data_IF_086682431514
#
_entry.id   IF_086682431514
#
_cell.length_a   1.000
_cell.length_b   1.000
_cell.length_c   1.000
_cell.angle_alpha   90.00
_cell.angle_beta   90.00
_cell.angle_gamma   90.00
#
_symmetry.space_group_name_H-M   'P 1'
#
loop_
_entity.id
_entity.type
_entity.pdbx_description
1 polymer ?
#
# COMPACT_ATOMS: atom_id res chain seq x y z
N UNK A 1 8.12 4.76 49.96
CA UNK A 1 9.11 4.78 49.06
C UNK A 1 9.37 3.85 48.39
N UNK A 2 9.64 4.26 46.67
CA UNK A 2 8.55 5.20 45.75
C UNK A 2 8.62 4.25 44.40
N UNK A 3 7.43 3.90 43.56
CA UNK A 3 7.97 3.72 42.57
C UNK A 3 8.66 4.44 41.51
N UNK A 4 9.85 3.86 40.97
CA UNK A 4 9.99 4.04 39.72
C UNK A 4 9.35 4.69 38.32
N UNK A 5 8.71 5.53 38.36
CA UNK A 5 8.33 5.89 36.67
C UNK A 5 9.19 5.83 35.69
N UNK A 6 9.40 4.17 34.42
CA UNK A 6 10.01 4.29 33.19
C UNK A 6 9.50 5.25 32.55
N UNK A 7 10.67 6.36 32.38
CA UNK A 7 9.88 7.70 30.95
C UNK A 7 10.38 6.60 30.45
N UNK A 8 9.19 6.57 29.21
CA UNK A 8 9.45 6.37 28.19
C UNK A 8 10.35 6.81 26.97
N UNK A 9 11.59 6.57 27.00
CA UNK A 9 12.63 7.75 26.17
C UNK A 9 12.25 7.21 24.85
N UNK A 10 12.07 8.39 24.05
CA UNK A 10 11.99 8.56 22.51
C UNK A 10 13.52 7.76 22.29
N UNK A 11 13.48 6.66 21.56
CA UNK A 11 14.67 6.37 20.59
C UNK A 11 14.95 7.00 19.56
N UNK A 12 17.06 7.02 19.50
CA UNK A 12 17.39 7.71 18.54
C UNK A 12 16.65 7.72 16.92
N UNK A 13 16.49 8.60 16.18
CA UNK A 13 16.41 8.44 15.24
C UNK A 13 17.49 7.48 14.21
N UNK A 14 16.63 6.48 13.24
CA UNK A 14 17.64 5.69 12.81
C UNK A 14 18.70 6.49 11.71
N UNK A 15 19.47 5.84 10.98
CA UNK A 15 20.75 6.89 10.66
C UNK A 15 20.94 7.40 9.67
N UNK A 16 19.98 7.19 8.49
CA UNK A 16 18.97 7.78 7.39
C UNK A 16 18.30 9.13 7.78
N UNK A 17 17.98 9.30 8.87
CA UNK A 17 16.95 10.86 9.34
C UNK A 17 17.99 11.65 9.56
N UNK A 18 19.63 11.26 9.83
CA UNK A 18 20.32 12.00 10.03
C UNK A 18 20.75 13.17 8.37
N UNK A 19 20.56 12.34 7.29
CA UNK A 19 20.58 13.14 6.22
C UNK A 19 19.51 14.21 5.47
N UNK A 20 18.56 14.76 6.52
CA UNK A 20 17.80 15.63 6.60
C UNK A 20 16.12 15.15 5.31
N UNK A 21 16.13 13.92 5.85
CA UNK A 21 15.13 13.19 5.57
C UNK A 21 13.55 13.16 5.71
N UNK A 22 13.40 13.86 7.23
CA UNK A 22 12.33 13.82 7.78
C UNK A 22 10.99 12.54 7.83
N UNK A 23 10.52 12.56 9.21
CA UNK A 23 9.69 10.94 8.83
C UNK A 23 8.27 11.93 7.96
N UNK A 24 7.83 11.25 7.49
CA UNK A 24 6.12 11.13 6.83
C UNK A 24 5.59 11.45 7.54
N UNK A 25 4.17 12.37 7.66
CA UNK A 25 3.61 12.67 9.14
C UNK A 25 2.83 11.61 9.40
N UNK A 26 2.62 10.92 10.22
CA UNK A 26 1.42 9.87 10.72
C UNK A 26 -0.03 9.95 10.29
N UNK A 27 -0.46 9.35 10.07
CA UNK A 27 -1.97 9.69 9.79
C UNK A 27 -2.96 10.16 11.50
N UNK A 28 -2.22 10.92 12.10
CA UNK A 28 -3.31 11.84 13.33
C UNK A 28 -4.43 12.08 12.69
N UNK A 29 -5.52 11.84 13.18
CA UNK A 29 -6.49 12.81 13.66
C UNK A 29 -6.57 14.58 13.69
N UNK A 30 -6.25 15.39 12.28
CA UNK A 30 -6.41 16.16 12.61
C UNK A 30 -7.23 17.20 13.18
N UNK A 31 -6.93 17.37 14.21
CA UNK A 31 -7.68 17.67 15.35
C UNK A 31 -7.84 19.84 14.84
N UNK A 32 -8.33 20.14 14.07
CA UNK A 32 -8.41 21.41 13.94
C UNK A 32 -8.11 22.89 14.56
N UNK A 33 -6.89 23.49 15.01
CA UNK A 33 -6.49 24.13 15.50
C UNK A 33 -7.64 25.54 14.60
N UNK A 34 -8.44 25.29 15.18
CA UNK A 34 -9.05 26.76 15.20
C UNK A 34 -8.49 28.11 15.48
N UNK A 35 -7.76 28.96 14.90
CA UNK A 35 -7.77 30.24 14.69
C UNK A 35 -8.18 31.55 15.03
N UNK A 36 -8.44 32.04 16.24
CA UNK A 36 -9.39 32.76 16.65
C UNK A 36 -9.05 34.18 15.78
N UNK A 37 -10.04 34.73 15.30
CA UNK A 37 -9.79 36.29 14.79
C UNK A 37 -10.39 37.31 16.10
N UNK A 38 -9.90 38.27 16.35
CA UNK A 38 -10.37 38.93 16.76
C UNK A 38 -11.41 40.25 16.37
N UNK A 39 -11.93 40.90 16.87
CA UNK A 39 -13.70 41.58 16.71
C UNK A 39 -13.48 42.92 16.27
N UNK A 40 -14.56 43.29 15.18
CA UNK A 40 -14.18 44.64 14.91
C UNK A 40 -15.61 44.72 14.28
N UNK A 41 -16.47 45.73 15.01
CA UNK A 41 -17.76 46.16 14.71
C UNK A 41 -18.30 47.04 13.54
N UNK A 42 -19.08 46.68 12.98
CA UNK A 42 -20.18 47.70 11.56
C UNK A 42 -21.34 47.42 11.61
N UNK A 43 -22.29 48.00 11.85
CA UNK A 43 -23.43 48.03 12.06
C UNK A 43 -23.74 49.02 10.21
N UNK A 44 -24.96 48.30 9.51
CA UNK A 44 -26.11 48.55 9.32
C UNK A 44 -26.66 47.87 7.91
N UNK A 45 -27.97 47.67 7.80
CA UNK A 45 -29.02 46.43 6.88
C UNK A 45 -29.26 46.90 5.64
N UNK A 46 -30.15 45.46 5.38
CA UNK A 46 -31.17 45.44 4.59
C UNK A 46 -30.73 44.98 3.40
N UNK A 47 -31.93 43.94 2.44
CA UNK A 47 -31.59 43.30 1.38
C UNK A 47 -32.71 43.43 0.68
N UNK A 48 -32.61 43.62 -0.98
CA UNK A 48 -33.67 43.90 -1.76
C UNK A 48 -33.41 42.98 -3.13
N UNK A 49 -34.39 42.38 -3.94
CA UNK A 49 -33.70 40.67 -4.38
C UNK A 49 -34.39 41.48 -5.98
N UNK A 50 -34.05 40.63 -7.23
CA UNK A 50 -34.13 40.73 -8.33
C UNK A 50 -32.88 41.21 -9.35
N UNK A 51 -32.52 40.70 -10.37
CA UNK A 51 -33.46 39.32 -11.01
C UNK A 51 -32.23 38.91 -12.08
N UNK A 52 -32.58 37.71 -12.62
CA UNK A 52 -32.39 37.19 -14.16
C UNK A 52 -30.86 37.37 -15.00
N UNK A 53 -30.32 36.36 -15.31
CA UNK A 53 -30.17 35.57 -16.39
C UNK A 53 -28.71 35.86 -17.10
N UNK A 54 -28.06 35.51 -17.39
CA UNK A 54 -27.61 34.61 -19.38
C UNK A 54 -27.15 33.24 -18.88
N UNK A 55 -27.07 32.49 -20.03
CA UNK A 55 -26.58 31.16 -20.43
C UNK A 55 -25.32 31.67 -20.60
N UNK A 56 -23.76 31.17 -20.89
CA UNK A 56 -22.68 30.87 -20.72
C UNK A 56 -21.83 29.86 -20.93
N UNK A 57 -22.24 29.33 -22.30
CA UNK A 57 -21.49 28.17 -22.37
C UNK A 57 -19.61 28.36 -21.84
N UNK A 58 -19.24 26.61 -21.30
CA UNK A 58 -17.98 26.62 -21.57
C UNK A 58 -16.90 26.55 -20.63
N UNK A 59 -16.42 25.55 -19.44
CA UNK A 59 -15.46 25.45 -19.30
C UNK A 59 -15.43 24.23 -18.12
N UNK A 60 -15.38 23.04 -18.43
CA UNK A 60 -15.27 21.62 -17.05
C UNK A 60 -13.67 22.50 -16.55
N UNK A 61 -13.63 23.27 -15.85
CA UNK A 61 -12.29 23.36 -14.82
C UNK A 61 -11.63 22.19 -14.23
N UNK A 62 -11.12 21.60 -14.79
CA UNK A 62 -9.95 20.70 -14.09
C UNK A 62 -9.39 22.09 -13.03
N UNK A 63 -9.81 22.08 -11.98
CA UNK A 63 -9.28 22.31 -10.64
C UNK A 63 -7.62 21.84 -10.05
N UNK A 64 -6.63 22.50 -10.83
CA UNK A 64 -5.73 21.76 -10.44
C UNK A 64 -5.55 21.64 -8.84
N UNK A 65 -5.18 20.34 -8.30
CA UNK A 65 -4.69 20.92 -6.75
C UNK A 65 -3.16 20.91 -6.80
N UNK A 66 -2.78 22.31 -7.38
CA UNK A 66 -1.52 22.67 -7.36
C UNK A 66 -1.32 23.10 -6.04
N UNK A 67 -1.28 22.27 -4.67
CA UNK A 67 -0.36 22.60 -3.82
C UNK A 67 1.55 22.34 -3.88
N UNK A 68 2.21 23.35 -3.53
CA UNK A 68 4.15 23.45 -3.53
C UNK A 68 4.30 21.69 -3.81
N UNK A 69 4.14 21.03 -4.68
CA UNK A 69 4.99 19.49 -5.09
C UNK A 69 6.15 19.79 -4.21
N UNK A 70 6.41 18.18 -3.49
CA UNK A 70 8.21 17.80 -3.48
C UNK A 70 8.67 16.88 -3.87
N UNK A 71 9.84 16.82 -4.33
CA UNK A 71 10.28 15.48 -5.02
C UNK A 71 11.36 14.82 -3.67
N UNK A 72 11.43 13.36 -3.46
CA UNK A 72 11.67 12.68 -2.65
C UNK A 72 13.01 12.02 -3.94
N UNK A 73 14.26 12.02 -3.77
CA UNK A 73 15.22 11.32 -3.75
C UNK A 73 15.31 10.16 -3.49
N UNK A 74 15.46 8.74 -4.04
CA UNK A 74 16.08 7.69 -4.03
C UNK A 74 17.48 7.20 -4.62
N UNK A 75 18.17 6.58 -3.91
CA UNK A 75 19.43 6.24 -4.74
C UNK A 75 19.34 4.94 -4.67
N UNK A 76 19.16 4.42 -5.73
CA UNK A 76 19.91 3.14 -6.09
C UNK A 76 20.90 2.61 -5.69
N UNK A 77 21.57 1.29 -6.01
CA UNK A 77 22.52 0.79 -5.25
C UNK A 77 24.00 0.87 -7.02
N UNK A 78 23.33 1.46 -8.24
CA UNK A 78 24.20 1.27 -9.16
C UNK A 78 24.55 2.89 -9.52
N UNK A 79 23.72 3.93 -8.16
CA UNK A 79 24.51 5.37 -8.14
C UNK A 79 22.92 6.18 -9.08
N UNK A 80 22.63 5.50 -9.81
CA UNK A 80 21.09 6.22 -10.44
C UNK A 80 20.64 6.78 -9.07
N UNK A 81 19.06 7.36 -9.33
CA UNK A 81 18.26 7.68 -8.51
C UNK A 81 16.78 7.98 -9.29
N UNK A 82 16.17 7.91 -8.46
CA UNK A 82 14.66 7.69 -8.42
C UNK A 82 14.16 9.23 -7.82
N UNK A 83 13.32 9.50 -9.19
CA UNK A 83 12.80 11.82 -8.68
C UNK A 83 11.04 10.94 -8.28
N UNK A 84 10.78 11.23 -7.30
CA UNK A 84 8.96 10.42 -6.92
C UNK A 84 8.78 11.86 -6.08
N UNK A 85 7.72 12.69 -7.28
CA UNK A 85 6.99 13.45 -6.76
C UNK A 85 6.00 13.36 -5.65
N UNK A 86 5.80 14.01 -4.72
CA UNK A 86 4.86 14.02 -3.56
C UNK A 86 3.57 15.95 -4.08
N UNK A 87 2.66 15.41 -3.39
CA UNK A 87 1.59 16.34 -3.29
C UNK A 87 0.67 16.82 -2.13
N UNK A 88 1.01 17.63 -0.72
CA UNK A 88 0.34 17.28 0.05
C UNK A 88 -0.85 17.62 -0.20
N UNK A 89 -1.96 18.19 -1.23
CA UNK A 89 -2.91 18.50 -1.52
C UNK A 89 -3.81 16.95 -1.48
N UNK A 90 -3.05 15.77 -1.65
CA UNK A 90 -3.65 14.80 -1.79
C UNK A 90 -3.77 13.55 -0.88
N UNK A 91 -3.50 14.14 0.51
CA UNK A 91 -3.48 13.49 1.51
C UNK A 91 -2.67 12.06 1.93
N UNK A 92 -2.46 11.14 2.32
CA UNK A 92 -1.76 9.97 2.69
C UNK A 92 -0.77 9.20 1.52
N UNK A 93 -2.09 9.33 0.67
CA UNK A 93 -1.32 8.77 -0.55
C UNK A 93 -0.57 8.79 -1.26
N UNK A 94 -0.28 10.26 -1.31
CA UNK A 94 0.76 11.13 -1.84
C UNK A 94 2.07 11.36 -1.07
N UNK A 95 2.61 11.06 -0.49
CA UNK A 95 3.97 10.92 0.25
C UNK A 95 4.68 9.22 0.32
N UNK A 96 5.60 9.59 0.07
CA UNK A 96 6.83 8.34 0.06
C UNK A 96 6.59 8.24 1.58
N UNK A 97 6.25 6.68 2.02
CA UNK A 97 6.68 6.24 3.43
C UNK A 97 8.14 5.72 3.61
N UNK A 98 8.35 5.39 4.89
CA UNK A 98 9.72 4.71 4.80
C UNK A 98 9.40 3.41 4.85
N UNK A 99 8.30 2.97 5.17
CA UNK A 99 8.21 1.10 4.39
C UNK A 99 8.56 1.09 3.11
N UNK A 100 7.90 1.84 2.30
CA UNK A 100 8.48 2.09 1.02
C UNK A 100 9.99 2.15 0.74
N UNK A 101 10.85 2.57 1.27
CA UNK A 101 12.16 2.95 1.56
C UNK A 101 12.89 1.96 1.29
N UNK A 102 12.25 1.24 2.74
CA UNK A 102 12.73 0.03 2.87
C UNK A 102 12.45 -1.06 2.47
N UNK A 103 11.59 -1.16 1.74
CA UNK A 103 11.09 -2.21 0.72
C UNK A 103 11.62 -2.21 -0.62
N UNK A 104 11.83 -1.00 -1.15
CA UNK A 104 12.46 -0.61 -2.63
C UNK A 104 14.01 -0.87 -2.31
N UNK A 105 14.96 -0.32 -0.97
CA UNK A 105 15.87 -0.74 -1.12
C UNK A 105 15.97 -2.66 -0.87
N UNK A 106 15.35 -2.92 0.11
CA UNK A 106 15.21 -4.84 0.38
C UNK A 106 15.06 -5.34 -1.42
N UNK A 107 14.15 -5.03 -2.47
CA UNK A 107 14.10 -4.96 -3.87
C UNK A 107 15.17 -5.09 -4.52
N UNK A 108 16.40 -4.61 -3.82
CA UNK A 108 17.46 -4.70 -4.89
C UNK A 108 18.29 -5.34 -5.02
N UNK A 109 18.24 -5.88 -3.60
CA UNK A 109 19.02 -7.16 -3.26
C UNK A 109 18.41 -8.29 -3.88
N UNK A 110 17.49 -8.58 -4.06
CA UNK A 110 16.57 -9.57 -4.97
C UNK A 110 16.42 -9.33 -6.78
N UNK A 111 17.29 -8.49 -7.42
CA UNK A 111 16.81 -7.76 -8.51
C UNK A 111 17.25 -8.94 -9.83
N UNK A 112 17.63 -9.94 -9.49
CA UNK A 112 17.80 -11.35 -10.29
C UNK A 112 17.00 -12.16 -10.00
N UNK A 113 15.97 -12.08 -9.02
CA UNK A 113 14.12 -12.69 -9.03
C UNK A 113 13.55 -12.10 -9.20
N UNK A 114 13.06 -10.86 -9.66
CA UNK A 114 12.36 -9.70 -10.30
C UNK A 114 12.55 -9.50 -11.36
N UNK A 115 13.53 -10.16 -12.37
CA UNK A 115 13.84 -9.76 -14.05
C UNK A 115 13.06 -10.63 -14.83
N UNK A 116 12.54 -10.20 -15.16
CA UNK A 116 11.18 -10.83 -15.90
C UNK A 116 9.86 -11.47 -15.34
N UNK A 117 9.75 -10.35 -14.67
CA UNK A 117 8.78 -11.16 -13.52
C UNK A 117 7.31 -9.95 -13.73
N UNK A 118 6.00 -10.76 -13.82
CA UNK A 118 4.91 -10.18 -13.33
C UNK A 118 5.13 -9.58 -11.54
N UNK A 119 4.67 -8.59 -11.96
CA UNK A 119 4.68 -7.70 -10.36
C UNK A 119 3.59 -6.63 -10.44
N UNK A 120 2.91 -6.80 -9.11
CA UNK A 120 1.85 -6.10 -8.91
C UNK A 120 1.77 -6.13 -7.51
N UNK A 121 1.20 -3.91 -7.54
CA UNK A 121 1.89 -3.02 -6.55
C UNK A 121 0.62 -2.98 -6.16
N UNK A 122 -0.38 -3.56 -4.49
CA UNK A 122 -1.55 -2.48 -3.64
C UNK A 122 -0.88 -1.24 -3.49
N UNK A 123 -1.75 -0.69 -3.16
CA UNK A 123 -1.52 0.80 -2.77
C UNK A 123 -0.14 1.78 -2.87
N UNK A 124 0.09 1.36 -4.19
CA UNK A 124 1.35 2.11 -4.91
C UNK A 124 1.52 3.62 -4.07
N UNK A 125 0.92 4.58 -4.06
CA UNK A 125 0.98 6.10 -4.06
C UNK A 125 1.74 6.44 -4.87
N UNK A 126 3.02 6.79 -4.36
CA UNK A 126 4.07 7.63 -5.48
C UNK A 126 4.44 6.61 -6.40
N UNK A 127 4.43 5.25 -6.12
CA UNK A 127 4.58 4.64 -6.88
C UNK A 127 6.29 3.63 -6.78
N UNK A 128 6.87 3.98 -5.45
CA UNK A 128 8.04 4.01 -5.02
C UNK A 128 9.13 2.89 -5.42
N UNK A 129 7.74 1.76 -4.77
CA UNK A 129 8.60 0.10 -4.64
C UNK A 129 8.10 -0.19 -6.10
N UNK A 130 7.20 -0.09 -7.00
CA UNK A 130 6.89 -0.73 -7.97
C UNK A 130 7.68 -0.27 -9.34
N UNK A 131 7.87 0.91 -9.05
CA UNK A 131 9.39 1.87 -10.21
C UNK A 131 10.71 1.21 -9.78
N UNK A 132 11.26 0.92 -8.64
CA UNK A 132 12.32 0.83 -8.63
C UNK A 132 12.39 -1.02 -9.08
N UNK A 133 10.98 -1.65 -8.72
CA UNK A 133 11.26 -3.10 -9.44
C UNK A 133 11.07 -3.47 -10.91
N UNK A 134 10.45 -2.26 -11.31
CA UNK A 134 11.10 -2.27 -13.12
C UNK A 134 11.79 -1.96 -13.28
N UNK A 135 12.87 -0.77 -12.46
CA UNK A 135 14.53 -0.24 -12.59
C UNK A 135 15.15 -1.83 -12.50
N UNK A 136 14.36 -2.64 -12.12
CA UNK A 136 15.36 -4.15 -11.25
C UNK A 136 14.89 -4.95 -12.52
N UNK A 137 13.90 -4.77 -14.09
CA UNK A 137 13.67 -5.64 -15.16
C UNK A 137 12.06 -6.71 -14.86
N UNK A 138 11.54 -6.11 -14.04
CA UNK A 138 10.27 -6.63 -13.81
C UNK A 138 9.25 -5.60 -14.49
N UNK A 139 8.05 -6.84 -14.83
CA UNK A 139 7.08 -5.93 -15.48
C UNK A 139 5.81 -5.49 -14.53
N UNK A 140 5.89 -4.42 -14.38
CA UNK A 140 5.09 -3.96 -13.13
C UNK A 140 3.81 -3.59 -13.33
N UNK A 141 1.77 -3.36 -12.96
CA UNK A 141 1.62 -3.19 -12.57
C UNK A 141 1.43 -2.32 -11.38
N UNK A 142 1.79 -0.86 -11.13
CA UNK A 142 1.58 -0.08 -10.22
C UNK A 142 -0.12 0.35 -9.86
N UNK A 143 -0.85 -0.12 -8.45
CA UNK A 143 -2.07 0.38 -8.38
C UNK A 143 -2.59 0.73 -7.71
N UNK A 144 -3.46 1.99 -7.21
CA UNK A 144 -4.06 2.56 -6.40
C UNK A 144 -5.47 3.27 -6.59
N UNK A 145 -6.05 4.20 -5.68
CA UNK A 145 -7.11 4.48 -6.11
C UNK A 145 -7.17 5.47 -7.30
N UNK A 146 -8.04 6.06 -7.95
CA UNK A 146 -8.60 7.12 -9.46
C UNK A 146 -7.81 8.10 -9.04
N UNK A 147 -8.01 8.92 -7.72
CA UNK A 147 -7.26 9.82 -7.51
C UNK A 147 -5.71 9.77 -7.69
N UNK A 148 -5.27 9.33 -7.66
CA UNK A 148 -3.73 8.26 -7.88
C UNK A 148 -2.88 8.58 -8.63
N UNK A 149 -3.90 8.39 -9.66
CA UNK A 149 -3.52 7.24 -11.36
C UNK A 149 -2.49 8.83 -11.63
N UNK A 150 -2.94 9.67 -11.74
CA UNK A 150 -2.17 11.30 -12.09
C UNK A 150 -0.75 11.74 -11.69
N UNK A 151 -0.39 10.90 -10.34
CA UNK A 151 0.82 11.12 -9.19
C UNK A 151 1.52 9.75 -10.06
N UNK A 152 1.20 8.73 -10.00
CA UNK A 152 1.94 7.47 -10.79
C UNK A 152 2.54 7.84 -11.90
N UNK A 153 1.05 8.44 -12.61
CA UNK A 153 2.29 8.32 -14.02
C UNK A 153 2.82 9.78 -14.53
N UNK A 154 2.98 10.72 -13.46
CA UNK A 154 3.71 11.59 -13.50
C UNK A 154 5.49 11.28 -12.92
N UNK A 155 5.05 10.33 -11.69
CA UNK A 155 6.37 9.36 -11.44
C UNK A 155 6.89 8.23 -12.84
N UNK A 156 6.25 7.63 -12.95
CA UNK A 156 6.67 6.66 -14.16
C UNK A 156 7.50 7.75 -14.76
N UNK A 157 7.01 8.44 -15.95
CA UNK A 157 7.31 9.01 -17.02
C UNK A 157 8.95 9.96 -16.45
N UNK A 158 8.53 10.55 -15.22
CA UNK A 158 9.99 11.04 -14.70
C UNK A 158 10.99 9.73 -14.55
N UNK A 159 11.11 8.60 -14.36
CA UNK A 159 11.78 7.83 -13.98
C UNK A 159 12.03 6.93 -15.04
N UNK A 160 11.28 6.72 -16.60
CA UNK A 160 11.14 5.91 -17.41
C UNK A 160 12.25 5.65 -17.93
N UNK A 161 13.77 6.60 -18.25
CA UNK A 161 14.81 6.68 -18.43
C UNK A 161 15.73 5.37 -17.73
N UNK A 162 15.72 5.32 -16.31
CA UNK A 162 15.71 3.96 -15.77
C UNK A 162 15.17 2.50 -15.67
N UNK A 163 14.13 2.40 -16.25
CA UNK A 163 13.19 1.60 -16.43
C UNK A 163 14.03 0.08 -17.11
N UNK A 164 14.20 -0.98 -17.06
CA UNK A 164 14.66 -1.97 -17.82
C UNK A 164 13.64 -3.17 -17.72
N UNK A 165 12.70 -3.03 -17.20
CA UNK A 165 11.38 -3.96 -16.95
C UNK A 165 10.41 -3.33 -17.88
N UNK A 166 9.24 -3.57 -17.26
CA UNK A 166 8.01 -2.43 -17.64
C UNK A 166 7.24 -1.42 -16.39
N UNK A 167 6.53 -0.65 -17.08
CA UNK A 167 5.77 -0.03 -15.86
C UNK A 167 4.89 0.40 -16.25
N UNK A 168 3.63 0.10 -15.68
CA UNK A 168 1.92 1.15 -15.63
C UNK A 168 1.25 1.23 -14.72
N UNK A 169 0.73 2.06 -14.73
CA UNK A 169 -0.49 2.83 -13.46
C UNK A 169 -1.58 2.51 -14.02
N UNK A 170 -2.53 1.52 -13.36
CA UNK A 170 -4.25 1.44 -12.95
C UNK A 170 -4.74 1.39 -11.87
N UNK A 171 -5.99 1.38 -11.82
CA UNK A 171 -7.05 1.65 -10.87
C UNK A 171 -6.94 0.53 -9.94
N UNK A 172 -7.03 0.18 -8.61
CA UNK A 172 -7.48 -1.16 -8.23
C UNK A 172 -7.49 -1.00 -6.61
N UNK A 173 -9.02 -0.49 -6.29
CA UNK A 173 -9.68 -0.05 -4.90
C UNK A 173 -9.76 -1.86 -4.56
N UNK A 174 -9.38 -1.91 -3.38
CA UNK A 174 -9.26 -2.84 -2.62
C UNK A 174 -10.96 -3.91 -2.90
N UNK A 175 -10.97 -4.83 -2.71
CA UNK A 175 -12.25 -5.60 -2.60
C UNK A 175 -13.02 -5.92 -3.82
N UNK A 176 -12.80 -4.79 -4.80
CA UNK A 176 -13.73 -5.07 -5.85
C UNK A 176 -12.84 -5.99 -6.98
N UNK A 177 -13.42 -6.10 -7.92
CA UNK A 177 -13.06 -7.40 -9.19
C UNK A 177 -11.34 -6.69 -9.17
N UNK A 178 -10.92 -8.30 -9.80
CA UNK A 178 -9.19 -7.83 -10.07
C UNK A 178 -8.96 -8.82 -11.15
N UNK A 179 -10.43 -9.18 -12.09
CA UNK A 179 -10.22 -10.14 -13.58
C UNK A 179 -8.91 -9.49 -14.45
N UNK A 180 -8.49 -8.28 -14.23
CA UNK A 180 -7.92 -7.60 -15.61
C UNK A 180 -6.63 -7.52 -14.91
N UNK A 181 -6.65 -8.04 -13.96
CA UNK A 181 -4.88 -8.42 -13.25
C UNK A 181 -4.33 -9.77 -13.33
N UNK A 182 -5.63 -10.85 -13.84
CA UNK A 182 -5.04 -12.13 -14.07
C UNK A 182 -4.61 -12.10 -15.50
N UNK A 183 -3.78 -13.81 -15.60
CA UNK A 183 -3.28 -14.35 -14.52
C UNK A 183 -2.31 -14.10 -13.22
N UNK A 184 -2.68 -14.83 -12.15
CA UNK A 184 -1.82 -14.20 -10.50
C UNK A 184 -0.71 -14.34 -11.03
N UNK A 185 -0.29 -12.75 -10.63
CA UNK A 185 1.51 -11.89 -10.77
C UNK A 185 2.16 -12.90 -9.30
N UNK A 186 3.24 -13.35 -10.00
CA UNK A 186 4.95 -13.93 -9.71
C UNK A 186 4.93 -13.47 -8.40
N UNK A 187 4.67 -11.46 -8.03
CA UNK A 187 4.75 -10.96 -6.82
C UNK A 187 3.43 -9.84 -6.57
N UNK A 188 3.42 -9.97 -5.14
CA UNK A 188 2.26 -9.12 -5.02
C UNK A 188 3.44 -8.04 -3.87
N UNK A 189 3.25 -6.81 -4.66
CA UNK A 189 3.98 -5.98 -3.15
C UNK A 189 3.31 -4.69 -2.19
N UNK A 190 3.46 -4.83 -1.43
CA UNK A 190 2.76 -3.42 -0.55
C UNK A 190 3.65 -2.89 0.20
N UNK A 191 3.25 -1.70 0.39
CA UNK A 191 4.36 -0.61 1.65
C UNK A 191 3.11 0.30 2.60
N UNK A 192 3.20 -0.29 3.62
CA UNK A 192 2.50 0.94 4.14
C UNK A 192 0.84 0.42 4.59
N UNK A 193 0.51 -0.22 3.70
CA UNK A 193 -0.73 -0.81 3.42
C UNK A 193 -1.86 -0.95 4.57
N UNK A 194 -1.28 -1.18 6.05
CA UNK A 194 -1.73 -1.63 7.07
C UNK A 194 -1.99 -0.74 8.33
N UNK A 195 -3.30 0.14 7.83
CA UNK A 195 -3.66 1.87 9.09
C UNK A 195 -4.93 1.87 8.85
N UNK A 196 -5.69 1.45 8.48
CA UNK A 196 -7.28 1.78 8.87
C UNK A 196 -7.96 0.25 8.41
N UNK A 197 -8.78 0.03 9.80
CA UNK A 197 -9.99 -0.92 9.75
C UNK A 197 -10.73 -1.37 8.85
N UNK A 198 -11.36 -0.54 8.22
CA UNK A 198 -12.40 -0.42 7.05
C UNK A 198 -11.72 -1.49 6.12
N UNK A 199 -10.51 -1.23 5.71
CA UNK A 199 -9.54 -1.53 4.95
C UNK A 199 -8.96 -3.34 4.82
N UNK A 200 -9.29 -3.48 6.03
CA UNK A 200 -8.72 -4.67 6.17
C UNK A 200 -9.08 -5.91 5.61
N UNK A 201 -9.92 -6.42 5.58
CA UNK A 201 -10.99 -7.00 4.97
C UNK A 201 -11.37 -7.38 3.24
N UNK A 202 -11.44 -5.73 3.09
CA UNK A 202 -11.16 -5.41 1.18
C UNK A 202 -9.77 -5.78 1.02
N UNK A 203 -8.61 -5.42 1.46
CA UNK A 203 -6.97 -5.88 0.90
C UNK A 203 -7.25 -7.67 1.48
N UNK A 204 -7.47 -7.59 2.11
CA UNK A 204 -7.37 -9.31 2.28
C UNK A 204 -8.21 -10.01 1.33
N UNK A 205 -9.42 -9.69 1.04
CA UNK A 205 -10.40 -10.72 -0.32
C UNK A 205 -9.27 -10.06 -1.26
N UNK A 206 -9.06 -9.34 -1.83
CA UNK A 206 -8.23 -8.71 -3.30
C UNK A 206 -6.85 -9.63 -3.41
N UNK A 207 -5.98 -9.66 -2.00
CA UNK A 207 -5.44 -10.77 -1.77
C UNK A 207 -5.15 -11.87 -2.07
N UNK A 208 -6.48 -12.65 -1.71
CA UNK A 208 -6.78 -13.95 -2.24
C UNK A 208 -7.06 -14.03 -3.95
N UNK A 209 -7.99 -13.15 -4.06
CA UNK A 209 -8.43 -13.21 -5.55
C UNK A 209 -7.47 -13.16 -6.50
N UNK A 210 -6.28 -12.36 -6.20
CA UNK A 210 -5.02 -12.44 -6.91
C UNK A 210 -4.09 -13.37 -7.15
N UNK A 211 -3.90 -13.82 -5.28
CA UNK A 211 -2.98 -14.79 -5.30
C UNK A 211 -2.86 -16.04 -6.14
N UNK A 212 -1.80 -16.51 -6.99
CA UNK A 212 -2.29 -18.26 -7.34
C UNK A 212 -1.50 -18.87 -6.07
N UNK A 213 -1.09 -20.13 -6.24
CA UNK A 213 0.02 -21.14 -5.47
C UNK A 213 1.52 -20.50 -5.51
N UNK A 214 2.04 -19.99 -6.58
CA UNK A 214 3.36 -19.98 -6.89
C UNK A 214 3.49 -18.20 -6.60
N UNK A 215 2.49 -17.25 -6.17
CA UNK A 215 2.41 -15.94 -5.64
C UNK A 215 3.38 -15.80 -4.56
N UNK A 216 4.46 -14.92 -4.98
CA UNK A 216 4.81 -14.33 -3.72
C UNK A 216 4.39 -13.20 -3.47
N UNK A 217 4.00 -12.77 -2.36
CA UNK A 217 3.73 -11.49 -1.72
C UNK A 217 4.31 -10.89 -0.80
N UNK A 218 4.89 -10.05 -0.93
CA UNK A 218 6.00 -9.35 0.03
C UNK A 218 4.95 -8.03 0.81
N UNK A 219 5.03 -7.96 1.88
CA UNK A 219 4.33 -6.97 2.47
C UNK A 219 5.32 -6.16 3.88
N UNK A 220 5.69 -4.73 3.41
CA UNK A 220 6.48 -4.36 4.23
C UNK A 220 5.82 -2.88 4.72
N UNK A 221 5.61 -2.51 6.42
CA UNK A 221 4.75 -1.76 6.63
C UNK A 221 5.62 -1.62 8.31
N UNK A 222 5.27 -0.50 8.79
CA UNK A 222 6.23 0.35 10.12
C UNK A 222 4.88 -0.32 11.10
N UNK A 223 5.08 -0.75 11.83
CA UNK A 223 4.84 -0.76 13.26
C UNK A 223 4.43 0.50 13.72
N UNK A 224 3.26 0.77 14.18
CA UNK A 224 2.45 1.73 15.27
C UNK A 224 2.01 1.31 16.89
N UNK A 225 2.62 2.29 17.53
CA UNK A 225 2.32 1.73 18.88
C UNK A 225 1.07 2.66 19.36
N UNK A 226 0.84 3.44 18.68
CA UNK A 226 -0.27 4.86 19.23
C UNK A 226 -1.37 4.39 18.67
N UNK A 227 -2.55 4.65 19.39
CA UNK A 227 -4.09 4.91 18.88
C UNK A 227 -4.89 3.30 18.90
N UNK A 228 -5.60 3.32 17.65
CA UNK A 228 -5.84 1.90 17.43
C UNK A 228 -5.48 1.01 16.42
N UNK A 229 -3.97 1.41 15.80
CA UNK A 229 -2.68 0.66 15.12
C UNK A 229 -2.76 -0.52 16.24
N UNK A 230 -2.01 -0.96 16.99
CA UNK A 230 -1.88 -1.98 17.75
C UNK A 230 -2.89 -3.15 17.19
N UNK A 231 -4.29 -3.01 17.55
CA UNK A 231 -5.21 -3.68 17.32
C UNK A 231 -5.73 -3.83 16.07
N UNK A 232 -5.23 -2.63 14.97
CA UNK A 232 -5.53 -3.18 13.29
C UNK A 232 -4.61 -3.92 12.84
N UNK A 233 -2.57 -3.94 13.42
CA UNK A 233 -2.03 -4.61 13.16
C UNK A 233 -2.38 -5.99 13.51
N UNK A 234 -2.39 -6.62 14.75
CA UNK A 234 -2.87 -7.61 15.10
C UNK A 234 -4.23 -8.64 14.69
N UNK A 235 -5.14 -7.90 14.33
CA UNK A 235 -6.47 -7.99 13.67
C UNK A 235 -5.82 -8.29 11.69
N UNK A 236 -5.13 -7.58 11.80
CA UNK A 236 -4.73 -7.76 10.02
C UNK A 236 -3.98 -9.37 9.92
N UNK A 237 -2.78 -9.77 11.26
CA UNK A 237 -2.22 -10.92 10.67
C UNK A 237 -2.69 -11.88 11.18
N UNK A 238 -3.79 -11.83 11.99
CA UNK A 238 -5.07 -12.93 12.65
C UNK A 238 -5.81 -13.33 11.59
N UNK A 239 -6.08 -12.20 10.55
CA UNK A 239 -7.05 -12.49 9.55
C UNK A 239 -6.28 -13.42 8.32
N UNK A 240 -4.98 -12.48 7.76
CA UNK A 240 -4.42 -12.94 7.16
C UNK A 240 -3.39 -14.36 7.32
N UNK A 241 -3.75 -14.85 8.42
CA UNK A 241 -3.05 -16.31 8.84
C UNK A 241 -3.86 -17.07 8.27
N UNK A 242 -5.44 -16.60 7.75
CA UNK A 242 -6.65 -18.12 7.87
C UNK A 242 -6.05 -18.84 6.35
N UNK A 243 -5.44 -17.79 5.64
CA UNK A 243 -5.09 -18.32 4.06
C UNK A 243 -4.07 -18.26 3.56
N UNK A 244 -2.99 -17.92 4.52
CA UNK A 244 -1.49 -17.53 4.13
C UNK A 244 -0.59 -17.77 5.31
N UNK A 245 0.75 -18.52 4.87
CA UNK A 245 1.67 -18.89 5.45
C UNK A 245 2.56 -17.18 5.64
N UNK A 246 2.90 -16.71 7.06
CA UNK A 246 3.57 -15.63 7.14
C UNK A 246 5.19 -16.02 7.81
N UNK A 247 6.34 -15.23 6.95
CA UNK A 247 7.82 -15.28 7.45
C UNK A 247 8.14 -14.14 7.35
N UNK A 248 8.57 -13.64 8.65
CA UNK A 248 8.94 -12.59 8.94
C UNK A 248 10.81 -12.73 8.35
N UNK A 249 10.85 -11.60 7.13
CA UNK A 249 12.29 -11.33 6.96
C UNK A 249 12.83 -10.50 8.24
N UNK A 250 14.30 -11.64 8.68
CA UNK A 250 15.59 -11.04 9.54
C UNK A 250 15.80 -9.58 9.32
N UNK A 251 16.14 -8.39 10.21
CA UNK A 251 16.33 -7.61 10.02
C UNK A 251 17.95 -7.10 9.37
N UNK A 252 18.41 -8.26 9.34
CA UNK A 252 20.08 -8.65 8.92
C UNK A 252 19.91 -8.62 7.85
N UNK A 253 18.99 -9.18 7.00
CA UNK A 253 18.60 -9.40 5.63
C UNK A 253 17.69 -8.26 5.05
N UNK A 254 17.20 -6.91 5.79
CA UNK A 254 17.25 -5.53 5.13
C UNK A 254 18.29 -5.26 4.59
N UNK A 255 17.98 -4.16 4.05
CA UNK A 255 19.11 -3.13 3.50
C UNK A 255 20.04 -2.41 5.00
N UNK A 256 21.12 -2.06 4.50
CA UNK A 256 22.27 -2.40 5.77
C UNK A 256 22.18 -0.69 6.66
N UNK A 257 21.84 0.26 5.22
CA UNK A 257 21.52 1.98 5.93
C UNK A 257 20.22 1.60 5.99
N UNK A 258 18.93 1.32 5.41
CA UNK A 258 17.75 1.84 5.11
C UNK A 258 16.42 0.09 5.73
N UNK A 259 16.91 0.64 6.88
CA UNK A 259 15.74 0.10 7.87
C UNK A 259 15.74 0.24 9.13
N UNK A 260 14.76 -0.22 9.95
CA UNK A 260 14.51 0.16 10.84
C UNK A 260 13.77 -1.16 12.07
N UNK A 261 13.92 -1.29 13.23
CA UNK A 261 14.05 -2.06 14.42
C UNK A 261 12.00 -1.76 14.44
N UNK A 262 11.33 -0.69 13.96
CA UNK A 262 10.03 -0.60 13.69
C UNK A 262 9.13 -0.74 12.19
N UNK A 263 9.92 -1.61 11.30
CA UNK A 263 9.54 -1.43 10.23
C UNK A 263 10.12 -3.03 9.58
N UNK A 264 9.04 -3.95 9.40
CA UNK A 264 9.21 -5.37 9.40
C UNK A 264 8.60 -5.39 7.89
N UNK A 265 8.93 -6.27 7.27
CA UNK A 265 8.89 -6.97 5.77
C UNK A 265 8.60 -8.58 6.16
N UNK A 266 7.29 -8.75 5.58
CA UNK A 266 7.23 -10.46 5.78
C UNK A 266 7.05 -10.95 4.18
N UNK A 267 7.24 -12.13 4.07
CA UNK A 267 7.07 -12.78 2.67
C UNK A 267 5.44 -13.14 3.28
N UNK A 268 5.14 -13.79 2.20
CA UNK A 268 3.34 -14.04 2.54
C UNK A 268 3.02 -15.09 1.17
N UNK A 269 3.01 -15.97 1.38
CA UNK A 269 2.59 -17.13 0.54
C UNK A 269 1.03 -17.96 0.88
N UNK A 270 0.45 -18.25 -0.53
CA UNK A 270 -1.23 -19.06 0.26
C UNK A 270 -0.57 -20.25 0.58
N UNK A 271 -2.01 -20.33 1.24
CA UNK A 271 -1.52 -21.72 1.85
C UNK A 271 -2.27 -23.22 0.69
N UNK A 272 -1.32 -23.94 1.26
CA UNK A 272 -2.02 -25.16 0.15
C UNK A 272 -3.29 -25.40 0.64
N UNK A 273 -4.36 -25.57 -0.17
CA UNK A 273 -5.19 -26.42 0.64
C UNK A 273 -5.30 -27.99 0.80
N UNK A 274 -5.38 -28.05 2.28
CA UNK A 274 -5.03 -29.35 2.80
C UNK A 274 -6.38 -30.09 1.58
N UNK A 275 -6.40 -31.37 1.14
CA UNK A 275 -7.04 -31.91 0.32
C UNK A 275 -8.27 -32.15 0.69
N UNK A 276 -9.26 -31.22 1.37
CA UNK A 276 -10.32 -31.85 2.09
C UNK A 276 -11.21 -32.37 0.73
N UNK A 277 -10.60 -32.08 -0.53
CA UNK A 277 -11.24 -33.39 -1.80
C UNK A 277 -11.65 -34.92 -1.46
N UNK A 278 -10.45 -35.55 -0.90
CA UNK A 278 -10.26 -36.82 -0.49
C UNK A 278 -11.32 -37.69 0.24
N UNK A 279 -11.91 -36.62 1.40
CA UNK A 279 -12.86 -37.41 2.49
C UNK A 279 -14.30 -37.30 1.81
N UNK A 280 -14.48 -36.23 0.95
CA UNK A 280 -15.93 -36.37 0.57
C UNK A 280 -15.92 -37.42 -0.89
N UNK A 281 -15.10 -38.06 -1.29
CA UNK A 281 -15.37 -38.99 -2.23
C UNK A 281 -15.13 -39.88 -1.44
N UNK A 282 -14.30 -40.24 -0.51
CA UNK A 282 -14.84 -41.40 0.69
C UNK A 282 -16.15 -41.54 0.97
N UNK A 283 -16.73 -40.75 1.69
CA UNK A 283 -18.03 -40.74 2.36
C UNK A 283 -19.03 -40.38 1.09
N UNK A 284 -18.80 -40.30 0.16
CA UNK A 284 -19.65 -40.01 -0.97
C UNK A 284 -20.37 -41.41 -1.64
N UNK A 285 -19.39 -42.58 -1.45
CA UNK A 285 -19.17 -44.19 -2.61
C UNK A 285 -20.04 -45.05 -1.48
N UNK A 286 -19.89 -45.00 -0.02
CA UNK A 286 -20.75 -46.08 0.51
C UNK A 286 -22.04 -46.37 0.89
N UNK A 287 -23.01 -45.61 -0.12
CA UNK A 287 -24.30 -45.14 0.25
C UNK A 287 -25.12 -45.87 -1.34
N UNK A 288 -24.92 -45.99 -2.43
CA UNK A 288 -25.42 -46.47 -3.28
C UNK A 288 -24.71 -47.77 -3.81
N UNK A 289 -25.16 -48.79 -2.73
CA UNK A 289 -25.34 -50.30 -3.55
C UNK A 289 -26.42 -51.28 -2.37
N UNK A 290 -27.75 -51.12 -2.98
CA UNK A 290 -28.98 -52.32 -2.71
C UNK A 290 -29.87 -51.88 -2.93
N UNK A 291 -30.15 -52.48 -4.31
CA UNK A 291 -31.89 -52.80 -4.92
C UNK A 291 -32.09 -53.30 -6.04
N UNK A 292 -31.92 -54.41 -6.75
CA UNK A 292 -32.27 -54.56 -8.06
C UNK A 292 -31.48 -55.92 -7.81
N UNK A 293 -32.33 -57.38 -7.47
CA UNK A 293 -33.48 -58.80 -8.25
C UNK A 293 -33.52 -59.17 -7.44
N UNK A 294 -34.73 -59.75 -6.76
CA UNK A 294 -34.96 -61.03 -7.22
C UNK A 294 -35.92 -61.30 -7.89
N UNK A 295 -36.24 -62.68 -8.49
CA UNK A 295 -36.67 -63.70 -9.50
C UNK A 295 -37.98 -63.25 -8.80
N UNK A 296 -39.06 -63.88 -10.33
CA UNK A 296 -39.91 -64.66 -9.92
C UNK A 296 -40.99 -64.45 -11.42
#
# INVERSE_FOLDING_TARGET
MGKGEGKGGARAPSPWYRRGWGRAPSPGYNRGRGRRRPAGGGSEPAPGPSERGRAGRSRAGAGAMAGPGFVRTLEKRDGSALRLEQRGAGGVGCVVWDAALVLAKFLESRAAALRRRAVLELGAGPGAVGIMAATLGADVTVTDLEELQDLLNVNIEKNKHLVTGSVQAKVLKWGEDVKEFLPAPDYILMADCIYYEESLAPLLKTLKDLSGPDTCIICCYEQRTMGKNPEIERKYLELLQVDFELEKVPLEKHDEEYRSEDIHILNIRRKKMAGYFFLLAYWGLSRIHKTVVYLA
#
